data_IF_885966779442
#
_entry.id   IF_885966779442
#
_cell.length_a   1.000
_cell.length_b   1.000
_cell.length_c   1.000
_cell.angle_alpha   90.00
_cell.angle_beta   90.00
_cell.angle_gamma   90.00
#
_symmetry.space_group_name_H-M   'P 1'
#
loop_
_entity.id
_entity.type
_entity.pdbx_description
1 polymer ?
#
# COMPACT_ATOMS: atom_id res chain seq x y z
N UNK A 1 -3.05 5.96 2.19
CA UNK A 1 -3.62 6.31 0.94
C UNK A 1 -4.32 5.59 0.02
N UNK A 2 -4.53 4.31 -0.31
CA UNK A 2 -5.59 3.38 -0.97
C UNK A 2 -6.79 3.80 -0.38
N UNK A 3 -6.99 3.94 0.57
CA UNK A 3 -8.82 3.97 1.65
C UNK A 3 -9.19 5.59 1.04
N UNK A 4 -8.44 6.42 0.67
CA UNK A 4 -8.65 7.71 0.03
C UNK A 4 -9.06 7.79 -1.17
N UNK A 5 -8.14 7.33 -2.02
CA UNK A 5 -8.09 6.65 -3.50
C UNK A 5 -9.84 6.09 -3.83
N UNK A 6 -9.95 4.90 -3.15
CA UNK A 6 -10.99 4.44 -3.29
C UNK A 6 -12.34 5.26 -3.05
N UNK A 7 -12.43 5.73 -1.80
CA UNK A 7 -13.37 6.90 -2.09
C UNK A 7 -13.56 8.07 -2.66
N UNK A 8 -12.49 8.31 -3.17
CA UNK A 8 -12.63 9.07 -4.56
C UNK A 8 -13.01 8.64 -5.90
N UNK A 9 -12.78 7.10 -5.73
CA UNK A 9 -13.31 6.38 -7.06
C UNK A 9 -14.69 6.29 -7.09
N UNK A 10 -15.34 5.92 -6.16
CA UNK A 10 -16.41 5.81 -5.77
C UNK A 10 -17.41 7.10 -5.94
N UNK A 11 -16.88 8.25 -5.78
CA UNK A 11 -17.63 9.48 -5.48
C UNK A 11 -17.85 10.31 -4.16
N UNK A 12 -17.43 9.59 -3.07
CA UNK A 12 -17.42 10.12 -1.44
C UNK A 12 -16.66 11.26 -1.30
N UNK A 13 -15.35 11.22 -2.09
CA UNK A 13 -14.40 12.51 -1.64
C UNK A 13 -14.49 13.39 -3.45
N UNK A 14 -14.24 14.34 -3.48
CA UNK A 14 -14.07 15.09 -4.61
C UNK A 14 -12.31 14.76 -5.22
N UNK A 15 -11.83 15.21 -4.25
CA UNK A 15 -9.97 14.98 -4.95
C UNK A 15 -9.32 14.21 -4.07
N UNK A 16 -8.30 13.32 -4.66
CA UNK A 16 -7.30 13.04 -3.69
C UNK A 16 -6.11 14.19 -3.29
N UNK A 17 -5.64 14.61 -2.08
CA UNK A 17 -4.88 15.43 -1.71
C UNK A 17 -3.25 14.78 -1.73
N UNK A 18 -2.09 15.29 -2.65
CA UNK A 18 -1.56 14.62 -2.88
C UNK A 18 -0.18 15.57 -1.88
N UNK A 19 0.62 14.85 -0.75
CA UNK A 19 1.11 16.09 -0.03
C UNK A 19 2.61 15.93 -0.80
N UNK A 20 3.30 17.38 -1.11
CA UNK A 20 4.23 17.35 -1.58
C UNK A 20 4.73 16.95 -3.27
N UNK A 21 4.96 17.34 -4.49
CA UNK A 21 5.14 16.96 -5.49
C UNK A 21 6.71 17.21 -5.91
N UNK A 22 7.98 17.74 -4.81
CA UNK A 22 9.29 18.14 -4.86
C UNK A 22 10.42 17.39 -4.26
N UNK A 23 9.73 16.14 -3.81
CA UNK A 23 10.72 15.08 -3.18
C UNK A 23 12.09 14.71 -4.45
N UNK A 24 13.01 14.37 -3.91
CA UNK A 24 13.97 13.66 -4.77
C UNK A 24 13.80 12.36 -4.66
N UNK A 25 12.41 12.26 -5.96
CA UNK A 25 12.15 11.25 -6.20
C UNK A 25 11.48 11.38 -8.16
N UNK A 26 11.42 9.96 -8.63
CA UNK A 26 11.07 9.88 -10.09
C UNK A 26 9.61 11.01 -10.49
N UNK A 27 9.05 11.20 -9.62
CA UNK A 27 7.85 12.26 -9.92
C UNK A 27 7.53 13.06 -8.86
N UNK A 28 8.65 13.70 -8.05
CA UNK A 28 8.59 14.39 -6.88
C UNK A 28 7.63 14.00 -6.33
N UNK A 29 6.60 12.96 -5.75
CA UNK A 29 5.87 11.97 -4.75
C UNK A 29 6.71 11.64 -3.96
N UNK A 30 6.35 11.18 -2.77
CA UNK A 30 6.77 10.55 -1.67
C UNK A 30 6.50 8.82 -1.94
N UNK A 31 7.57 8.00 -1.81
CA UNK A 31 7.53 7.02 -2.36
C UNK A 31 7.57 5.72 -1.33
N UNK A 32 6.87 5.09 -0.97
CA UNK A 32 6.43 3.80 -0.42
C UNK A 32 6.55 2.20 -0.92
N UNK A 33 6.54 1.53 0.50
CA UNK A 33 6.31 0.16 0.14
C UNK A 33 4.77 0.13 0.60
N UNK A 34 3.85 -0.63 -0.58
CA UNK A 34 2.75 -1.17 -0.50
C UNK A 34 2.41 -2.45 -0.19
N UNK A 35 2.13 -3.43 0.43
CA UNK A 35 1.89 -4.47 0.75
C UNK A 35 0.41 -4.88 0.43
N UNK A 36 0.25 -5.82 -0.52
CA UNK A 36 -1.25 -6.53 -0.39
C UNK A 36 -1.15 -7.08 1.40
N UNK A 37 -2.59 -7.13 1.50
CA UNK A 37 -3.47 -7.27 2.79
C UNK A 37 -3.07 -8.46 3.15
N UNK A 38 -3.50 -9.73 1.87
CA UNK A 38 -3.49 -11.28 1.71
C UNK A 38 -2.16 -11.29 1.95
N UNK A 39 -1.04 -10.19 1.55
CA UNK A 39 0.23 -11.03 1.73
C UNK A 39 1.04 -11.29 3.48
N UNK A 40 0.39 -9.42 3.77
CA UNK A 40 0.78 -9.30 5.08
C UNK A 40 0.26 -10.24 6.07
N UNK A 41 -1.32 -11.00 5.85
CA UNK A 41 -1.73 -11.98 6.80
C UNK A 41 -0.85 -13.03 6.82
N UNK A 42 -0.47 -13.19 5.52
CA UNK A 42 -0.43 -15.18 5.29
C UNK A 42 0.89 -14.62 5.92
N UNK A 43 1.91 -13.68 5.79
CA UNK A 43 3.09 -13.29 6.82
C UNK A 43 2.79 -13.11 8.32
N UNK A 44 2.07 -12.86 8.77
CA UNK A 44 1.47 -13.01 10.29
C UNK A 44 1.62 -14.34 10.97
N UNK A 45 0.27 -14.96 9.58
CA UNK A 45 0.60 -16.76 10.29
C UNK A 45 2.26 -17.60 10.05
N UNK A 46 2.89 -17.07 8.96
CA UNK A 46 4.31 -17.77 8.85
C UNK A 46 5.13 -17.23 10.42
N UNK A 47 4.83 -16.28 10.45
CA UNK A 47 5.56 -15.49 12.05
C UNK A 47 4.86 -16.34 13.62
N UNK A 48 3.45 -16.44 13.47
CA UNK A 48 3.00 -17.17 14.53
C UNK A 48 3.75 -18.50 14.17
N UNK A 49 3.81 -19.40 13.62
CA UNK A 49 4.69 -21.12 13.16
C UNK A 49 5.69 -20.52 13.86
N UNK A 50 6.55 -19.64 13.09
CA UNK A 50 7.97 -19.58 13.33
C UNK A 50 8.77 -19.30 15.40
N UNK A 51 7.39 -18.21 15.92
CA UNK A 51 7.95 -18.47 17.41
C UNK A 51 7.56 -19.54 18.41
N UNK A 52 6.40 -20.20 17.47
CA UNK A 52 6.56 -21.55 18.40
C UNK A 52 7.70 -22.50 18.57
N UNK A 53 8.54 -22.40 17.26
CA UNK A 53 9.72 -23.02 17.35
C UNK A 53 10.77 -22.45 17.83
N UNK A 54 11.00 -20.86 17.72
CA UNK A 54 11.60 -20.17 17.79
C UNK A 54 10.97 -18.89 19.01
N UNK A 55 11.05 -19.23 20.35
CA UNK A 55 10.81 -18.52 21.67
C UNK A 55 11.80 -17.49 21.47
N UNK A 56 10.99 -16.10 21.89
CA UNK A 56 11.72 -14.67 22.30
C UNK A 56 11.18 -13.80 21.62
N UNK A 57 11.99 -12.41 21.46
CA UNK A 57 11.73 -11.29 20.75
C UNK A 57 12.83 -11.31 19.38
N UNK A 58 11.71 -10.98 18.41
CA UNK A 58 12.08 -10.91 17.24
C UNK A 58 11.49 -9.83 16.36
N UNK A 59 12.51 -9.35 15.58
CA UNK A 59 12.02 -8.31 14.44
C UNK A 59 12.59 -8.34 13.37
N UNK A 60 11.29 -8.71 11.86
CA UNK A 60 10.93 -9.03 10.91
C UNK A 60 10.23 -7.95 9.67
N UNK A 61 10.97 -6.97 9.27
CA UNK A 61 10.10 -6.66 8.24
C UNK A 61 9.38 -7.74 7.43
N UNK A 62 8.12 -7.50 6.93
CA UNK A 62 7.06 -7.68 5.75
C UNK A 62 6.75 -6.32 5.08
N UNK A 63 7.06 -6.72 3.95
CA UNK A 63 6.99 -5.81 2.53
C UNK A 63 7.27 -6.56 1.37
N UNK A 64 7.41 -5.52 0.52
CA UNK A 64 7.58 -6.15 -0.94
C UNK A 64 9.15 -6.27 -1.21
N UNK A 65 9.71 -5.31 -0.88
CA UNK A 65 10.72 -4.54 -1.09
C UNK A 65 11.42 -4.03 -2.42
N UNK A 66 10.13 -3.08 -2.94
CA UNK A 66 9.44 -2.46 -4.21
C UNK A 66 8.64 -1.37 -3.28
N UNK A 67 9.70 -0.02 -4.06
CA UNK A 67 8.68 1.52 -3.74
C UNK A 67 8.03 1.73 -4.71
N UNK A 68 7.00 2.44 -4.37
CA UNK A 68 5.95 3.06 -5.40
C UNK A 68 5.52 4.33 -5.27
N UNK A 69 5.76 5.14 -6.17
CA UNK A 69 5.31 6.30 -5.41
C UNK A 69 3.41 7.26 -5.45
N UNK A 70 3.18 8.15 -4.80
CA UNK A 70 1.87 8.26 -4.96
C UNK A 70 1.54 8.36 -6.40
N UNK A 71 1.65 8.70 -7.36
CA UNK A 71 1.31 9.06 -8.93
C UNK A 71 1.19 7.31 -9.39
N UNK A 72 2.09 6.85 -8.87
CA UNK A 72 2.05 5.32 -9.37
C UNK A 72 0.83 4.65 -8.58
N UNK A 73 0.46 4.72 -7.59
CA UNK A 73 -0.41 4.29 -7.14
C UNK A 73 -2.04 5.18 -7.78
N UNK A 74 -1.93 6.22 -7.98
CA UNK A 74 -2.94 6.91 -8.69
C UNK A 74 -3.43 6.45 -9.65
N UNK A 75 -2.21 6.68 -10.98
CA UNK A 75 -2.09 5.47 -12.07
C UNK A 75 -2.91 4.47 -11.93
N UNK A 76 -2.37 3.25 -11.42
CA UNK A 76 -2.71 2.04 -10.59
C UNK A 76 -4.06 2.07 -10.62
N UNK A 77 -4.56 2.78 -9.81
CA UNK A 77 -5.73 2.52 -9.21
C UNK A 77 -6.72 2.71 -10.35
N UNK A 78 -6.56 4.16 -10.63
CA UNK A 78 -7.37 4.98 -12.59
C UNK A 78 -7.23 3.84 -13.78
N UNK A 79 -6.62 3.07 -13.38
CA UNK A 79 -6.58 1.55 -14.18
C UNK A 79 -7.11 0.64 -14.06
N UNK A 80 -7.25 0.27 -12.59
CA UNK A 80 -8.38 -0.41 -12.06
C UNK A 80 -9.94 -0.37 -11.79
N UNK A 81 -10.24 1.42 -11.75
CA UNK A 81 -11.72 1.34 -11.51
C UNK A 81 -12.50 1.84 -12.93
N UNK A 82 -11.11 1.75 -14.25
CA UNK A 82 -11.66 2.75 -15.11
C UNK A 82 -11.89 4.15 -15.43
N UNK A 83 -11.41 4.35 -14.40
CA UNK A 83 -11.63 5.69 -14.63
C UNK A 83 -10.76 7.05 -14.06
N UNK A 84 -10.86 8.35 -14.22
CA UNK A 84 -9.53 8.96 -13.92
C UNK A 84 -9.88 9.86 -12.46
N UNK A 85 -8.25 9.69 -11.53
CA UNK A 85 -8.33 9.62 -10.21
C UNK A 85 -8.37 11.00 -10.08
N UNK A 86 -9.09 12.27 -9.83
CA UNK A 86 -8.84 13.74 -9.48
C UNK A 86 -7.59 13.96 -8.18
N UNK A 87 -6.91 14.32 -8.53
CA UNK A 87 -6.07 14.60 -7.55
C UNK A 87 -5.56 16.27 -7.38
N UNK A 88 -5.12 16.82 -6.49
CA UNK A 88 -4.24 18.39 -5.84
C UNK A 88 -3.16 18.23 -4.90
N UNK A 89 -2.11 18.76 -5.70
CA UNK A 89 -0.78 19.07 -5.08
C UNK A 89 -1.22 19.59 -3.49
N UNK A 90 -0.66 19.62 -2.51
CA UNK A 90 -0.91 19.84 -1.20
C UNK A 90 0.83 19.98 -0.94
N UNK A 91 1.26 21.25 -0.19
CA UNK A 91 1.91 21.03 1.09
C UNK A 91 2.62 19.99 1.71
N UNK A 92 3.90 19.67 1.69
CA UNK A 92 4.72 18.98 2.42
C UNK A 92 3.88 18.55 3.73
N UNK A 93 3.48 17.51 4.56
CA UNK A 93 3.08 17.07 5.65
C UNK A 93 4.94 17.31 6.77
N UNK A 94 4.47 17.69 7.99
CA UNK A 94 6.41 17.15 8.31
C UNK A 94 6.43 16.39 9.00
N UNK A 95 7.51 15.79 8.55
CA UNK A 95 7.75 14.25 9.19
C UNK A 95 7.99 13.40 8.14
N UNK A 96 7.41 13.56 6.82
CA UNK A 96 7.26 12.84 5.59
C UNK A 96 8.43 13.01 5.22
N UNK A 97 9.39 11.71 4.87
CA UNK A 97 10.50 11.65 3.98
C UNK A 97 10.34 10.83 2.76
N UNK A 98 11.24 11.78 1.64
CA UNK A 98 11.33 11.17 0.53
C UNK A 98 10.68 9.59 0.38
N UNK A 99 11.66 8.19 0.61
CA UNK A 99 11.05 7.43 0.20
C UNK A 99 11.89 6.14 1.53
N UNK A 100 10.66 5.24 1.37
CA UNK A 100 10.75 4.61 2.71
C UNK A 100 10.18 2.96 2.12
N UNK A 101 10.77 2.00 2.14
CA UNK A 101 10.85 0.38 1.99
C UNK A 101 11.42 -0.11 2.43
N UNK A 102 10.76 -1.34 2.50
CA UNK A 102 10.87 -2.76 3.49
C UNK A 102 12.30 -3.33 2.52
N UNK A 103 13.48 -4.24 3.43
CA UNK A 103 14.11 -5.11 3.19
C UNK A 103 13.36 -6.56 3.88
N UNK A 104 12.97 -7.18 2.79
CA UNK A 104 12.09 -8.38 3.23
C UNK A 104 13.29 -9.45 3.08
N UNK A 105 14.58 -9.66 3.57
CA UNK A 105 14.94 -10.65 2.99
C UNK A 105 15.02 -11.30 4.76
N UNK A 106 15.42 -10.60 5.50
CA UNK A 106 15.08 -11.80 6.73
C UNK A 106 13.57 -12.56 6.66
N UNK A 107 12.57 -11.76 6.63
CA UNK A 107 11.11 -12.32 6.26
C UNK A 107 11.38 -13.67 5.27
N UNK A 108 12.33 -13.64 4.20
CA UNK A 108 12.40 -14.89 3.43
C UNK A 108 12.82 -16.16 4.01
N UNK A 109 14.17 -15.49 4.63
CA UNK A 109 15.03 -16.35 5.11
C UNK A 109 14.22 -17.30 6.81
N UNK A 110 13.76 -16.41 7.37
CA UNK A 110 13.60 -17.14 8.53
C UNK A 110 12.20 -17.69 8.84
N UNK A 111 11.10 -16.71 8.10
CA UNK A 111 9.60 -17.78 7.72
C UNK A 111 9.61 -18.21 6.45
N UNK A 112 10.37 -18.34 5.55
CA UNK A 112 10.05 -18.76 4.09
C UNK A 112 8.77 -17.93 3.43
N UNK A 113 8.77 -16.88 3.70
CA UNK A 113 7.56 -15.60 3.31
C UNK A 113 8.35 -14.64 2.50
N UNK A 114 7.29 -14.73 1.32
CA UNK A 114 7.67 -13.02 -0.09
C UNK A 114 6.19 -12.89 0.02
N UNK A 115 6.11 -11.21 -0.61
CA UNK A 115 5.04 -10.89 -0.65
C UNK A 115 5.32 -11.70 -2.80
N UNK A 116 3.88 -11.79 -2.59
CA UNK A 116 3.24 -12.09 -4.46
C UNK A 116 2.44 -11.46 -4.99
N UNK A 117 1.81 -10.50 -4.63
CA UNK A 117 0.95 -9.72 -4.75
C UNK A 117 1.35 -8.39 -5.33
N UNK A 118 1.10 -8.23 -6.59
CA UNK A 118 1.75 -6.42 -7.35
C UNK A 118 0.69 -5.34 -6.86
N UNK A 119 1.19 -3.99 -7.53
CA UNK A 119 0.82 -3.03 -7.53
C UNK A 119 -1.10 -3.36 -7.87
N UNK A 120 -1.03 -3.77 -9.63
CA UNK A 120 -2.17 -3.69 -9.91
C UNK A 120 -3.12 -4.85 -9.36
N UNK A 121 -2.73 -6.00 -8.40
CA UNK A 121 -3.35 -6.76 -7.72
C UNK A 121 -4.24 -5.97 -6.73
N UNK A 122 -3.17 -5.09 -5.52
CA UNK A 122 -3.43 -4.40 -5.02
C UNK A 122 -5.06 -3.63 -5.26
N UNK A 123 -4.72 -2.66 -6.18
CA UNK A 123 -5.73 -1.88 -6.46
C UNK A 123 -6.92 -2.26 -7.09
N UNK A 124 -7.07 -3.77 -7.96
CA UNK A 124 -8.07 -4.55 -8.44
C UNK A 124 -8.81 -4.83 -7.30
N UNK A 125 -7.94 -5.34 -6.23
CA UNK A 125 -8.74 -6.40 -4.91
C UNK A 125 -9.73 -4.93 -3.86
N UNK A 126 -9.22 -3.46 -4.40
CA UNK A 126 -9.32 -2.83 -3.56
C UNK A 126 -10.78 -2.13 -4.18
N UNK A 127 -10.97 -1.99 -5.25
CA UNK A 127 -11.63 -1.55 -6.09
C UNK A 127 -12.61 -2.96 -6.02
N UNK A 128 -12.59 -3.70 -6.57
CA UNK A 128 -14.13 -4.70 -5.95
C UNK A 128 -14.57 -4.52 -4.81
N UNK A 129 -13.65 -4.53 -3.83
CA UNK A 129 -14.72 -4.10 -2.48
C UNK A 129 -15.39 -3.01 -2.32
N UNK A 130 -14.03 -1.92 -2.75
CA UNK A 130 -14.71 -0.73 -2.27
C UNK A 130 -16.28 -0.17 -3.46
N UNK A 131 -16.16 -0.51 -4.51
CA UNK A 131 -17.24 -0.74 -5.78
C UNK A 131 -18.76 -1.31 -4.97
N UNK A 132 -18.41 -2.56 -4.53
CA UNK A 132 -19.32 -3.69 -3.65
C UNK A 132 -19.95 -3.29 -2.60
N UNK A 133 -19.18 -2.56 -1.53
CA UNK A 133 -19.77 -1.93 -0.49
C UNK A 133 -19.21 -0.57 -0.33
N UNK A 134 -19.94 0.46 -0.91
CA UNK A 134 -19.62 2.05 -1.44
C UNK A 134 -19.85 2.69 0.62
N UNK A 135 -20.33 2.24 1.09
CA UNK A 135 -20.88 2.49 2.82
C UNK A 135 -20.28 1.73 4.00
N UNK A 136 -19.35 0.58 3.06
CA UNK A 136 -18.28 -0.07 4.14
C UNK A 136 -19.46 -1.21 4.40
N UNK A 137 -19.41 -1.96 5.72
CA UNK A 137 -20.47 -2.96 5.84
C UNK A 137 -21.19 -2.41 6.54
N UNK A 138 -22.63 -2.41 5.88
CA UNK A 138 -23.90 -2.07 6.53
C UNK A 138 -23.75 -2.67 8.34
N UNK A 139 -24.17 -1.79 9.19
CA UNK A 139 -24.82 -2.33 10.27
C UNK A 139 -26.20 -2.70 10.16
#
# INVERSE_FOLDING_TARGET
LMPYISQVAVGKLEKLGVFGDDYDTPDGTGVRDYIHVVDLAKGHVKAINYIFSNPGLDVINLGTGVGYSVLDMVKAFSKACGKEIPYEIKPRRAGDIAMCYADPAKAARVLGWKAEKGLDEMCADTWRWQSQNPNGYEK
#
